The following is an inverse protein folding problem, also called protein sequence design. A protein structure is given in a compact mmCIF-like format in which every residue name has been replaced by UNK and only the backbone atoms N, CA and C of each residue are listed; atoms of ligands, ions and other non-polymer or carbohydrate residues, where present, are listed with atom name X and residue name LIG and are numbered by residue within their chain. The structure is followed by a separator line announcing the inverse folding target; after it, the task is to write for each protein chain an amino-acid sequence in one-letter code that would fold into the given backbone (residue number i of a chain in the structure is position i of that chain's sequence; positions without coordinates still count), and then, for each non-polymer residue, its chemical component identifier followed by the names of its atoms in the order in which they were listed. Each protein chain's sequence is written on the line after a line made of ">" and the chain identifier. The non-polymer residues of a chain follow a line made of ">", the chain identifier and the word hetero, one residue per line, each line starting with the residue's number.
data_IF_150046205213
#
_entry.id   IF_150046205213
#
_cell.length_a   1.000
_cell.length_b   1.000
_cell.length_c   1.000
_cell.angle_alpha   90.00
_cell.angle_beta   90.00
_cell.angle_gamma   90.00
#
_symmetry.space_group_name_H-M   'P 1'
#
loop_
_entity.id
_entity.type
_entity.pdbx_description
1 polymer ?
#
# COMPACT_ATOMS: atom_id res chain seq x y z
N UNK A 1 -8.30 -12.44 -15.36
CA UNK A 1 -9.54 -12.50 -14.68
C UNK A 1 -9.56 -11.04 -13.46
N UNK A 2 -10.09 -9.68 -13.79
CA UNK A 2 -9.32 -8.76 -12.45
C UNK A 2 -10.34 -8.70 -11.43
N UNK A 3 -9.34 -8.91 -10.23
CA UNK A 3 -10.36 -9.13 -8.90
C UNK A 3 -10.57 -7.65 -7.86
N UNK A 4 -11.16 -7.22 -7.67
CA UNK A 4 -11.44 -5.89 -6.72
C UNK A 4 -12.04 -6.52 -5.43
N UNK A 5 -11.25 -6.59 -4.35
CA UNK A 5 -11.45 -6.52 -2.91
C UNK A 5 -11.56 -5.30 -2.66
N UNK A 6 -13.16 -5.23 -1.98
CA UNK A 6 -13.26 -4.35 -0.86
C UNK A 6 -13.16 -4.02 0.41
N UNK A 7 -12.46 -3.37 1.05
CA UNK A 7 -12.29 -3.00 2.00
C UNK A 7 -12.90 -2.44 3.05
N UNK A 8 -13.64 -2.97 4.27
CA UNK A 8 -14.30 -2.77 5.52
C UNK A 8 -14.63 -1.47 5.42
N UNK A 9 -16.03 -0.84 4.97
CA UNK A 9 -16.27 0.50 4.89
C UNK A 9 -15.74 1.11 6.49
N UNK A 10 -16.22 0.52 7.80
CA UNK A 10 -15.96 1.26 8.65
C UNK A 10 -14.66 1.04 9.06
N UNK A 11 -14.02 0.56 8.50
CA UNK A 11 -12.34 0.39 9.10
C UNK A 11 -12.04 1.69 8.38
N UNK A 12 -12.05 1.85 7.04
CA UNK A 12 -12.02 2.71 5.92
C UNK A 12 -12.21 4.43 6.14
N UNK A 13 -13.59 4.40 7.20
CA UNK A 13 -13.83 5.91 7.59
C UNK A 13 -13.13 5.68 8.89
N UNK A 14 -12.89 4.88 9.88
CA UNK A 14 -11.70 5.02 11.28
C UNK A 14 -10.26 5.72 10.37
N UNK A 15 -9.45 4.96 9.28
CA UNK A 15 -8.44 5.23 9.00
C UNK A 15 -8.68 6.81 7.96
N UNK A 16 -9.68 7.27 7.60
CA UNK A 16 -9.77 8.69 7.01
C UNK A 16 -9.65 9.36 8.10
N UNK A 17 -10.16 9.46 9.36
CA UNK A 17 -10.28 10.18 10.38
C UNK A 17 -8.86 10.20 11.19
N UNK A 18 -7.67 9.65 10.98
CA UNK A 18 -6.52 9.59 10.72
C UNK A 18 -6.09 10.68 9.68
N UNK A 19 -6.46 10.65 8.67
CA UNK A 19 -5.73 11.74 7.41
C UNK A 19 -4.93 12.74 8.25
N UNK A 20 -3.76 13.54 7.80
CA UNK A 20 -3.44 14.43 8.85
C UNK A 20 -2.41 14.43 9.89
N UNK A 21 -2.82 13.04 10.75
CA UNK A 21 -1.65 12.73 11.64
C UNK A 21 -0.35 12.86 11.42
N UNK A 22 0.17 13.16 12.26
CA UNK A 22 1.39 13.41 12.33
C UNK A 22 2.46 12.70 12.73
N UNK A 23 3.29 11.91 11.31
CA UNK A 23 4.36 10.44 12.11
C UNK A 23 5.78 10.97 11.99
N UNK A 24 6.39 10.49 13.34
CA UNK A 24 7.52 10.83 13.33
C UNK A 24 8.50 10.80 12.05
N UNK A 25 9.66 11.68 11.56
CA UNK A 25 10.70 11.00 10.80
C UNK A 25 11.74 10.41 11.13
N UNK A 26 12.09 10.28 12.31
CA UNK A 26 13.20 9.66 13.29
C UNK A 26 12.59 9.08 14.05
N UNK A 27 13.28 7.59 13.81
CA UNK A 27 13.34 6.61 14.95
C UNK A 27 14.51 7.04 16.32
N UNK A 28 15.24 7.56 16.10
CA UNK A 28 16.59 8.07 17.06
C UNK A 28 16.72 9.30 16.07
N UNK A 29 18.48 9.67 16.79
CA UNK A 29 19.47 10.55 16.03
C UNK A 29 20.03 10.84 14.96
N UNK A 30 20.29 9.22 14.66
CA UNK A 30 21.16 8.81 13.21
C UNK A 30 20.11 8.26 12.73
N UNK A 31 18.85 7.54 13.09
CA UNK A 31 18.28 7.19 11.72
C UNK A 31 16.89 7.86 11.48
N UNK A 32 16.77 8.25 10.21
CA UNK A 32 16.00 9.40 9.92
C UNK A 32 15.12 9.15 8.41
N UNK A 33 14.01 9.19 7.93
CA UNK A 33 14.14 9.63 6.33
C UNK A 33 14.44 10.97 6.43
N UNK A 34 14.45 10.58 4.60
CA UNK A 34 14.72 11.96 4.09
C UNK A 34 13.55 12.91 3.77
N UNK A 35 12.78 12.21 3.88
CA UNK A 35 11.21 13.33 3.88
C UNK A 35 10.28 13.06 5.24
N UNK A 36 9.84 13.73 6.19
CA UNK A 36 8.51 13.42 6.65
C UNK A 36 7.68 13.01 6.22
N UNK A 37 7.23 11.66 6.84
CA UNK A 37 6.37 10.48 6.13
C UNK A 37 5.27 11.03 6.49
N UNK A 38 3.84 10.57 5.33
CA UNK A 38 2.36 10.78 5.52
C UNK A 38 1.60 9.65 5.38
N UNK A 39 0.43 9.57 6.09
CA UNK A 39 -0.37 8.59 5.50
C UNK A 39 -1.16 9.15 4.66
N UNK A 40 -1.67 8.24 3.58
CA UNK A 40 -2.38 8.64 2.70
C UNK A 40 -3.39 7.98 2.66
N UNK A 41 -4.76 7.95 2.90
CA UNK A 41 -6.06 6.86 2.49
C UNK A 41 -6.78 6.73 1.18
N UNK A 42 -7.10 5.51 0.50
CA UNK A 42 -8.27 5.76 0.00
C UNK A 42 -7.29 5.09 -1.60
N UNK A 43 -6.41 5.29 -1.68
CA UNK A 43 -5.20 4.38 -2.59
C UNK A 43 -5.53 3.37 -2.75
N UNK A 44 -5.38 2.79 -4.12
CA UNK A 44 -5.71 1.12 -4.81
C UNK A 44 -4.25 0.42 -4.39
N UNK A 45 -4.48 -0.52 -4.02
CA UNK A 45 -3.11 -1.09 -3.74
C UNK A 45 -3.37 -2.79 -4.70
N UNK A 46 -2.50 -3.23 -5.02
CA UNK A 46 -2.69 -4.67 -5.82
C UNK A 46 -1.25 -5.82 -5.24
N UNK A 47 -1.54 -6.98 -5.47
CA UNK A 47 -1.11 -8.24 -4.89
C UNK A 47 -0.38 -8.83 -5.98
N UNK A 48 1.19 -9.10 -6.19
CA UNK A 48 1.66 -9.73 -7.35
C UNK A 48 2.36 -11.25 -6.52
N UNK A 49 2.40 -12.19 -7.39
CA UNK A 49 3.34 -13.80 -6.52
C UNK A 49 5.03 -12.93 -6.94
N UNK A 50 5.14 -11.93 -7.01
CA UNK A 50 6.57 -11.54 -7.22
C UNK A 50 7.03 -10.54 -6.93
N UNK A 51 8.53 -10.01 -6.79
CA UNK A 51 8.31 -8.86 -6.21
C UNK A 51 8.59 -7.89 -7.57
N UNK A 52 8.14 -6.62 -7.21
CA UNK A 52 7.81 -5.96 -8.92
C UNK A 52 9.42 -5.14 -8.48
N UNK A 53 9.90 -5.14 -9.52
CA UNK A 53 11.56 -4.10 -9.75
C UNK A 53 11.47 -3.67 -10.92
N UNK A 54 10.29 -3.60 -11.80
CA UNK A 54 9.84 -3.00 -12.93
C UNK A 54 9.54 -2.06 -13.28
N UNK A 55 10.33 -0.79 -14.12
CA UNK A 55 9.37 0.45 -14.11
C UNK A 55 8.43 0.47 -14.81
N UNK A 56 8.78 -0.11 -15.96
CA UNK A 56 7.77 -0.21 -17.35
C UNK A 56 6.24 -0.41 -16.75
N UNK A 57 6.40 -2.18 -15.63
CA UNK A 57 5.05 -2.89 -15.42
C UNK A 57 4.66 -1.33 -14.08
N UNK A 58 5.72 -1.56 -13.40
CA UNK A 58 4.64 -0.42 -12.14
C UNK A 58 3.75 0.97 -12.92
N UNK A 59 4.85 1.68 -13.73
CA UNK A 59 3.81 2.03 -14.33
C UNK A 59 2.24 1.73 -15.46
N UNK A 60 2.83 0.44 -16.06
CA UNK A 60 1.26 -0.38 -16.43
C UNK A 60 0.42 -0.49 -15.48
N UNK A 61 0.44 -0.73 -14.26
CA UNK A 61 -0.21 -0.62 -13.29
C UNK A 61 -0.56 0.29 -12.61
N UNK A 62 -0.49 1.23 -12.75
CA UNK A 62 -0.67 2.88 -12.67
C UNK A 62 -1.61 2.92 -13.68
N UNK A 63 -1.24 3.31 -14.92
CA UNK A 63 -1.83 4.01 -16.03
C UNK A 63 -3.57 2.95 -16.37
N UNK A 64 -3.30 1.60 -15.94
CA UNK A 64 -4.63 0.91 -16.35
C UNK A 64 -5.24 0.93 -14.99
N UNK A 65 -5.01 0.86 -14.02
CA UNK A 65 -5.31 0.64 -12.61
C UNK A 65 -5.54 1.45 -11.87
N UNK A 66 -4.47 2.50 -11.94
CA UNK A 66 -4.37 3.37 -10.73
C UNK A 66 -3.96 2.76 -9.01
N UNK A 67 -3.24 1.21 -9.07
CA UNK A 67 -2.20 1.20 -7.96
C UNK A 67 -1.30 1.90 -8.05
N UNK A 68 -1.39 2.22 -6.68
CA UNK A 68 -0.29 3.43 -5.85
C UNK A 68 0.34 2.34 -5.53
N UNK A 69 0.51 0.79 -4.74
CA UNK A 69 1.52 0.02 -4.48
C UNK A 69 1.12 -1.40 -4.46
N UNK A 70 2.30 -1.97 -4.32
CA UNK A 70 2.30 -3.64 -4.78
C UNK A 70 2.66 -4.05 -3.47
N UNK A 71 2.16 -5.44 -2.94
CA UNK A 71 2.75 -6.26 -1.98
C UNK A 71 2.51 -7.85 -2.53
N UNK A 72 2.91 -8.88 -2.14
CA UNK A 72 2.62 -10.09 -2.13
C UNK A 72 1.64 -10.88 -1.43
N UNK A 73 1.11 -10.24 -0.76
CA UNK A 73 0.24 -10.70 0.57
C UNK A 73 -1.15 -10.05 0.53
N UNK A 74 -1.41 -8.92 0.70
CA UNK A 74 -2.65 -8.49 1.45
C UNK A 74 -4.06 -8.71 0.63
N UNK A 75 -3.84 -8.76 -0.68
CA UNK A 75 -4.85 -9.85 -1.23
C UNK A 75 -5.73 -11.18 -0.52
N UNK A 76 -4.68 -11.83 -0.85
CA UNK A 76 -4.73 -13.11 -0.52
C UNK A 76 -5.35 -13.12 1.47
N UNK A 77 -4.83 -12.27 2.35
CA UNK A 77 -5.30 -12.13 3.43
C UNK A 77 -6.73 -11.82 3.65
N UNK A 78 -6.89 -10.62 2.44
CA UNK A 78 -8.18 -9.70 2.55
C UNK A 78 -9.21 -10.53 1.99
N UNK A 79 -9.15 -11.51 0.53
CA UNK A 79 -9.78 -12.77 0.55
C UNK A 79 -10.25 -13.69 1.56
N UNK A 80 -9.24 -14.44 2.07
CA UNK A 80 -9.09 -15.30 3.11
C UNK A 80 -10.90 -14.51 4.41
N UNK A 81 -10.46 -13.35 4.66
CA UNK A 81 -11.01 -12.45 6.04
C UNK A 81 -12.42 -12.13 5.19
N UNK A 82 -12.53 -12.03 4.06
CA UNK A 82 -13.66 -11.45 3.91
C UNK A 82 -14.43 -12.90 3.22
N UNK A 83 -13.77 -13.59 2.85
CA UNK A 83 -14.67 -14.34 2.38
C UNK A 83 -15.30 -16.02 3.62
N UNK A 84 -14.54 -15.39 5.13
CA UNK A 84 -15.06 -15.61 6.45
C UNK A 84 -15.89 -15.05 7.26
N UNK A 85 -16.57 -13.62 6.59
CA UNK A 85 -17.42 -12.97 6.97
C UNK A 85 -16.50 -11.92 8.23
N UNK A 86 -15.24 -11.72 8.31
CA UNK A 86 -14.06 -10.39 9.04
C UNK A 86 -13.82 -9.48 8.89
N UNK A 87 -14.48 -8.22 8.94
CA UNK A 87 -13.49 -6.95 8.36
C UNK A 87 -11.99 -6.78 8.78
N UNK A 88 -11.84 -6.06 7.75
CA UNK A 88 -10.34 -6.19 6.94
C UNK A 88 -10.17 -4.92 6.52
N UNK A 89 -8.77 -4.74 6.86
CA UNK A 89 -8.52 -3.43 6.38
C UNK A 89 -6.73 -3.41 5.65
N UNK A 90 -5.90 -3.07 4.73
CA UNK A 90 -4.62 -3.15 4.78
C UNK A 90 -4.12 -1.67 4.89
N UNK A 91 -2.78 -1.81 5.83
CA UNK A 91 -2.25 -0.69 5.78
C UNK A 91 -0.47 -0.68 5.68
N UNK A 92 -0.16 0.13 5.11
CA UNK A 92 1.48 -0.55 4.38
C UNK A 92 2.61 0.62 4.59
N UNK A 93 3.33 0.40 4.81
CA UNK A 93 4.35 1.52 4.70
C UNK A 93 5.35 1.18 3.17
N UNK A 94 5.61 1.86 2.37
CA UNK A 94 6.55 1.76 1.07
C UNK A 94 8.04 1.47 1.39
N UNK A 95 8.63 0.93 1.13
CA UNK A 95 10.16 0.41 1.02
C UNK A 95 11.05 0.69 -0.07
N UNK A 96 10.13 0.86 -1.00
CA UNK A 96 10.87 0.64 -2.36
C UNK A 96 10.39 1.63 -3.37
N UNK A 97 10.56 1.94 -4.79
CA UNK A 97 9.96 2.47 -5.75
C UNK A 97 9.39 1.37 -6.85
N UNK A 98 9.57 0.34 -6.55
CA UNK A 98 9.51 -0.99 -7.76
C UNK A 98 9.96 -1.01 -9.01
N UNK A 99 11.16 -0.44 -9.39
CA UNK A 99 11.92 0.03 -10.32
C UNK A 99 12.47 1.59 -10.62
N UNK A 100 11.98 2.31 -9.51
CA UNK A 100 12.02 3.75 -9.73
C UNK A 100 13.21 3.90 -9.15
N UNK A 101 14.28 3.25 -8.59
CA UNK A 101 15.64 3.47 -7.98
C UNK A 101 16.26 3.94 -8.73
N UNK A 102 17.44 4.46 -8.30
CA UNK A 102 18.71 4.69 -8.99
C UNK A 102 19.01 3.42 -9.05
N UNK A 103 19.59 2.51 -10.23
CA UNK A 103 20.64 1.51 -9.90
C UNK A 103 21.64 1.69 -9.23
N UNK A 104 21.89 1.02 -8.81
CA UNK A 104 23.50 0.65 -8.37
C UNK A 104 24.53 0.71 -9.65
#
# INVERSE_FOLDING_TARGET
>A
QLLWLQISQNWLQLATSLEGMELEECVNSSLCLPQKPKLVVGLRGSTANIFVDNAAYRDFLFQTFQISSVDMESAAVAMTSLSNGFPVIVIRGLSDLAGGQPGQ
#
